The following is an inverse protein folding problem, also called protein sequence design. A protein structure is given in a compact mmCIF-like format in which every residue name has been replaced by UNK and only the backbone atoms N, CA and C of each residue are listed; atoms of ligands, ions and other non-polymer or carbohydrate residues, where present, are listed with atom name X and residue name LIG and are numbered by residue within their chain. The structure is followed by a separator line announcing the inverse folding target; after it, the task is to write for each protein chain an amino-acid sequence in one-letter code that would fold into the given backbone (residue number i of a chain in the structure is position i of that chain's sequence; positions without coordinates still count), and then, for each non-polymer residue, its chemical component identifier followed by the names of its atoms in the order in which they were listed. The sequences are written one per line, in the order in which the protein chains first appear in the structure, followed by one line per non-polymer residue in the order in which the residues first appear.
data_IF_318291188586
#
_entry.id   IF_318291188586
#
_cell.length_a   1.000
_cell.length_b   1.000
_cell.length_c   1.000
_cell.angle_alpha   90.00
_cell.angle_beta   90.00
_cell.angle_gamma   90.00
#
_symmetry.space_group_name_H-M   'P 1'
#
loop_
_entity.id
_entity.type
_entity.pdbx_description
1 polymer ?
#
# COMPACT_ATOMS: atom_id res chain seq x y z
N UNK A 1 -2.89 20.04 -3.76
CA UNK A 1 -3.27 18.82 -4.12
C UNK A 1 -3.66 18.31 -5.50
N UNK A 2 -2.85 19.06 -6.68
CA UNK A 2 -3.59 18.08 -8.01
C UNK A 2 -2.71 16.91 -7.90
N UNK A 3 -1.39 16.45 -7.21
CA UNK A 3 -0.46 15.86 -7.69
C UNK A 3 -1.02 13.93 -7.57
N UNK A 4 -1.34 13.80 -9.07
CA UNK A 4 -1.26 12.16 -9.34
C UNK A 4 -0.75 10.98 -8.59
N UNK A 5 0.16 11.36 -8.30
CA UNK A 5 1.53 10.98 -8.85
C UNK A 5 1.77 9.53 -7.05
N UNK A 6 0.93 9.17 -6.50
CA UNK A 6 0.59 8.73 -5.20
C UNK A 6 -0.66 7.95 -5.54
N UNK A 7 -1.23 8.56 -6.54
CA UNK A 7 -2.67 7.97 -6.85
C UNK A 7 -3.63 7.05 -5.60
N UNK A 8 -3.01 5.81 -5.46
CA UNK A 8 -3.63 5.19 -4.13
C UNK A 8 -3.41 5.36 -2.63
N UNK A 9 -1.94 6.03 -2.36
CA UNK A 9 -1.87 6.14 -1.29
C UNK A 9 -1.98 7.70 -0.90
N UNK A 10 -2.56 8.46 -2.02
CA UNK A 10 -2.98 9.48 -1.87
C UNK A 10 -3.43 10.24 -0.22
N UNK A 11 -4.84 9.41 0.07
CA UNK A 11 -4.84 10.13 1.35
C UNK A 11 -3.77 9.90 2.19
N UNK A 12 -2.89 8.89 2.55
CA UNK A 12 -2.21 8.12 3.56
C UNK A 12 -1.43 9.65 3.76
N UNK A 13 -0.62 10.40 2.63
CA UNK A 13 0.32 10.94 2.29
C UNK A 13 -0.13 12.20 2.72
N UNK A 14 -1.88 13.00 2.47
CA UNK A 14 -2.14 13.44 2.69
C UNK A 14 -2.50 13.93 4.49
N UNK A 15 -2.70 12.60 5.20
CA UNK A 15 -3.02 12.05 6.85
C UNK A 15 -1.69 12.28 7.37
N UNK A 16 -0.11 12.11 6.84
CA UNK A 16 1.07 12.51 7.21
C UNK A 16 1.52 13.54 7.16
N UNK A 17 1.28 14.32 5.94
CA UNK A 17 1.26 15.45 6.17
C UNK A 17 0.37 16.57 6.99
N UNK A 18 -0.36 15.82 6.91
CA UNK A 18 -1.21 16.89 8.26
C UNK A 18 -0.73 16.86 9.76
N UNK A 19 -0.05 15.23 9.45
CA UNK A 19 0.18 15.01 11.11
C UNK A 19 0.81 15.63 11.89
N UNK A 20 2.22 16.21 10.82
CA UNK A 20 3.72 16.19 10.86
C UNK A 20 3.86 17.59 10.46
N UNK A 21 2.93 19.00 9.98
CA UNK A 21 3.04 20.09 9.67
C UNK A 21 2.09 20.87 11.14
N UNK A 22 3.10 21.54 11.21
CA UNK A 22 2.55 23.00 13.02
C UNK A 22 1.60 23.80 12.20
N UNK A 23 1.58 24.01 11.07
CA UNK A 23 0.58 25.38 10.83
C UNK A 23 -0.09 25.47 9.65
N UNK A 24 -0.88 26.03 8.90
CA UNK A 24 -1.16 26.38 7.56
C UNK A 24 -0.34 26.67 6.68
N UNK A 25 0.05 27.82 7.41
CA UNK A 25 1.51 28.08 6.62
C UNK A 25 2.23 27.03 6.06
N UNK A 26 2.98 26.58 6.80
CA UNK A 26 3.68 25.25 6.52
C UNK A 26 3.00 24.13 5.99
N UNK A 27 1.96 23.75 6.05
CA UNK A 27 0.92 22.78 5.37
C UNK A 27 1.14 23.52 3.71
N UNK A 28 0.87 24.82 3.30
CA UNK A 28 1.03 24.98 2.36
C UNK A 28 1.90 24.70 1.46
N UNK A 29 3.09 25.46 2.37
CA UNK A 29 4.44 25.09 1.54
C UNK A 29 4.74 23.93 0.92
N UNK A 30 4.77 22.71 2.61
CA UNK A 30 4.46 21.47 2.11
C UNK A 30 3.98 20.87 0.69
N UNK A 31 2.33 21.14 0.45
CA UNK A 31 1.88 20.63 -0.28
C UNK A 31 2.08 21.33 -1.35
N UNK A 32 2.99 22.53 -1.79
CA UNK A 32 2.85 23.14 -2.97
C UNK A 32 4.13 22.15 -3.62
N UNK A 33 5.05 21.68 -2.70
CA UNK A 33 5.79 20.84 -2.64
C UNK A 33 5.49 19.84 -3.59
N UNK A 34 5.36 19.25 -2.95
CA UNK A 34 4.62 18.04 -3.28
C UNK A 34 4.38 18.06 -5.17
N UNK A 35 3.12 19.09 -5.09
CA UNK A 35 2.72 19.53 -6.53
C UNK A 35 4.08 19.46 -7.19
N UNK A 36 4.52 19.91 -6.80
CA UNK A 36 6.01 20.20 -8.45
C UNK A 36 7.15 19.21 -7.97
N UNK A 37 7.56 18.64 -6.89
CA UNK A 37 9.01 18.12 -6.84
C UNK A 37 8.81 16.73 -6.05
N UNK A 38 7.95 16.52 -5.25
CA UNK A 38 7.50 15.28 -4.39
C UNK A 38 7.09 14.14 -5.48
N UNK A 39 6.15 14.12 -6.23
CA UNK A 39 6.36 13.32 -7.16
C UNK A 39 7.86 13.01 -8.27
N UNK A 40 8.39 14.01 -8.09
CA UNK A 40 9.82 13.50 -9.19
C UNK A 40 10.88 12.80 -7.93
N UNK A 41 10.51 12.73 -6.43
CA UNK A 41 11.74 12.44 -5.75
C UNK A 41 11.17 10.79 -5.47
N UNK A 42 10.15 10.90 -5.45
CA UNK A 42 9.12 9.23 -5.27
C UNK A 42 9.78 8.60 -6.35
N UNK A 43 9.38 9.02 -7.84
CA UNK A 43 9.87 8.22 -9.09
C UNK A 43 11.27 7.82 -9.10
N UNK A 44 12.45 8.98 -8.86
CA UNK A 44 13.73 8.63 -8.83
C UNK A 44 13.99 7.37 -7.48
N UNK A 45 13.71 7.90 -6.38
CA UNK A 45 13.07 6.48 -5.81
C UNK A 45 13.34 4.77 -6.22
N UNK A 46 12.47 4.84 -7.26
CA UNK A 46 11.33 3.97 -7.47
C UNK A 46 12.46 3.58 -8.75
N UNK A 47 13.22 4.04 -9.48
CA UNK A 47 14.16 3.68 -10.66
C UNK A 47 15.42 3.46 -9.99
N UNK A 48 16.03 4.02 -9.36
CA UNK A 48 17.45 3.82 -8.79
C UNK A 48 17.16 2.17 -8.10
N UNK A 49 16.38 1.77 -7.09
CA UNK A 49 15.92 0.46 -7.13
C UNK A 49 15.81 -0.33 -8.11
N UNK A 50 14.87 0.24 -8.89
CA UNK A 50 14.64 -0.77 -10.14
C UNK A 50 15.94 -1.28 -10.94
N UNK A 51 16.98 -0.23 -11.06
CA UNK A 51 18.18 -0.22 -12.00
C UNK A 51 18.95 -1.47 -11.12
N UNK A 52 18.81 -1.02 -9.86
CA UNK A 52 19.23 -2.00 -9.12
C UNK A 52 19.30 -3.85 -8.93
N UNK A 53 17.71 -3.74 -8.81
CA UNK A 53 17.48 -4.99 -8.84
C UNK A 53 16.64 -5.34 -10.16
N UNK A 54 16.95 -4.67 -11.67
CA UNK A 54 16.26 -4.97 -12.53
C UNK A 54 16.32 -6.61 -13.25
N UNK A 55 17.44 -7.41 -12.77
CA UNK A 55 17.36 -8.88 -13.28
C UNK A 55 16.80 -9.76 -12.96
N UNK A 56 16.21 -9.41 -11.49
CA UNK A 56 15.10 -10.18 -10.59
C UNK A 56 14.17 -9.80 -10.81
N UNK A 57 13.39 -8.87 -11.73
CA UNK A 57 12.46 -8.97 -12.46
C UNK A 57 12.15 -9.40 -13.92
N UNK A 58 13.53 -9.51 -14.75
CA UNK A 58 13.50 -10.42 -15.81
C UNK A 58 12.94 -12.06 -15.74
N UNK A 59 13.59 -12.58 -14.50
CA UNK A 59 13.17 -14.15 -14.55
C UNK A 59 12.13 -14.50 -14.35
N UNK A 60 10.98 -13.96 -14.32
CA UNK A 60 9.87 -14.41 -13.95
C UNK A 60 8.93 -15.27 -15.21
N UNK A 61 9.07 -16.51 -14.72
CA UNK A 61 8.23 -17.58 -15.82
C UNK A 61 6.68 -17.26 -15.01
N UNK A 62 5.11 -17.03 -16.08
CA UNK A 62 4.32 -16.87 -15.60
C UNK A 62 3.13 -17.38 -14.25
N UNK A 63 3.26 -16.37 -13.59
CA UNK A 63 2.59 -15.93 -12.30
C UNK A 63 2.62 -15.17 -11.36
N UNK A 64 2.48 -14.64 -10.46
CA UNK A 64 2.72 -13.80 -8.99
C UNK A 64 3.56 -14.52 -8.23
N UNK A 65 4.89 -14.02 -8.06
CA UNK A 65 5.95 -14.64 -7.64
C UNK A 65 6.08 -14.38 -6.06
N UNK A 66 5.50 -14.69 -4.82
CA UNK A 66 5.69 -14.11 -3.55
C UNK A 66 7.55 -13.14 -3.31
N UNK A 67 8.26 -13.45 -4.04
CA UNK A 67 9.41 -12.66 -3.98
C UNK A 67 9.38 -11.34 -4.74
N UNK A 68 8.73 -11.48 -5.75
CA UNK A 68 8.72 -10.53 -6.84
C UNK A 68 7.50 -9.77 -5.72
N UNK A 69 6.43 -10.26 -5.54
CA UNK A 69 5.60 -9.24 -4.82
C UNK A 69 6.34 -8.67 -3.84
N UNK A 70 6.91 -9.15 -3.04
CA UNK A 70 7.96 -8.18 -1.42
C UNK A 70 9.10 -7.56 -2.57
N UNK A 71 9.25 -7.80 -3.48
CA UNK A 71 10.41 -7.15 -4.38
C UNK A 71 9.76 -5.71 -4.84
N UNK A 72 8.50 -5.62 -5.42
CA UNK A 72 7.87 -4.82 -5.79
C UNK A 72 7.05 -3.79 -4.42
N UNK A 73 6.80 -4.46 -3.50
CA UNK A 73 6.75 -3.50 -1.86
C UNK A 73 8.03 -2.56 -1.97
N UNK A 74 8.93 -3.23 -1.84
CA UNK A 74 10.41 -2.52 -1.59
C UNK A 74 10.52 -1.56 -2.91
N UNK A 75 10.08 -1.75 -3.60
CA UNK A 75 10.36 -0.75 -4.75
C UNK A 75 9.74 0.47 -4.53
N UNK A 76 8.58 0.28 -4.13
CA UNK A 76 7.47 1.51 -3.68
C UNK A 76 7.85 2.00 -2.26
N UNK A 77 8.50 1.22 -1.38
CA UNK A 77 8.89 1.80 0.27
C UNK A 77 10.47 2.34 -0.09
N UNK A 78 11.25 1.86 -1.18
CA UNK A 78 12.37 2.49 -1.50
C UNK A 78 11.88 4.20 -2.44
N UNK A 79 11.17 4.32 -3.27
CA UNK A 79 10.00 5.32 -3.43
C UNK A 79 9.99 6.49 -1.94
N UNK A 80 9.03 6.13 -1.53
CA UNK A 80 8.61 6.58 0.10
C UNK A 80 9.62 7.20 0.55
N UNK A 81 10.52 5.97 0.76
CA UNK A 81 11.82 6.50 1.30
C UNK A 81 12.62 7.75 1.04
N UNK A 82 12.94 7.79 0.04
CA UNK A 82 13.99 9.08 -0.78
C UNK A 82 12.75 10.34 -1.07
N UNK A 83 11.90 9.64 -1.04
CA UNK A 83 10.43 11.17 -1.16
C UNK A 83 11.14 11.95 0.46
N UNK A 84 10.69 11.37 1.05
CA UNK A 84 11.12 11.54 2.50
C UNK A 84 12.17 12.27 2.64
N UNK A 85 13.27 11.97 2.32
CA UNK A 85 14.46 11.99 2.53
C UNK A 85 14.81 13.33 1.91
N UNK A 86 14.02 13.59 0.54
CA UNK A 86 13.80 15.16 -0.18
C UNK A 86 13.15 15.91 0.61
N UNK A 87 11.82 15.41 1.10
CA UNK A 87 11.16 16.30 2.15
C UNK A 87 11.91 17.47 3.40
N UNK A 88 12.25 16.57 4.21
CA UNK A 88 13.16 17.00 5.19
C UNK A 88 14.18 17.40 4.65
N UNK A 89 14.98 17.34 3.55
CA UNK A 89 16.24 18.38 3.40
C UNK A 89 15.41 19.53 2.68
N UNK A 90 14.28 19.71 2.03
CA UNK A 90 13.68 20.79 1.76
C UNK A 90 13.24 21.47 2.85
N UNK A 91 12.66 20.50 3.94
CA UNK A 91 11.66 21.35 5.14
C UNK A 91 12.88 20.89 6.05
N UNK A 92 14.09 20.96 6.56
CA UNK A 92 14.58 20.56 8.06
C UNK A 92 14.01 20.74 9.18
N UNK A 93 12.94 21.78 9.53
CA UNK A 93 12.21 21.96 10.48
C UNK A 93 11.24 20.69 10.87
N UNK A 94 11.04 19.66 9.57
CA UNK A 94 10.40 18.18 9.70
C UNK A 94 11.34 17.46 10.15
N UNK A 95 12.87 17.51 10.59
CA UNK A 95 13.69 16.66 10.72
C UNK A 95 13.91 16.65 11.97
N UNK A 96 12.86 15.55 12.68
CA UNK A 96 12.10 15.19 13.92
C UNK A 96 12.04 13.89 14.15
N UNK A 97 12.47 13.24 15.45
CA UNK A 97 12.13 12.13 16.13
C UNK A 97 10.58 12.05 16.07
N UNK A 98 9.80 12.45 16.37
CA UNK A 98 8.38 12.69 16.20
C UNK A 98 7.54 11.93 14.49
N UNK A 99 8.47 12.81 13.79
CA UNK A 99 8.08 13.00 12.40
C UNK A 99 8.86 11.76 11.64
N UNK A 100 9.74 11.10 12.42
CA UNK A 100 10.30 10.16 11.29
C UNK A 100 9.35 8.98 12.20
N UNK A 101 8.89 9.06 13.29
CA UNK A 101 8.10 7.61 14.02
C UNK A 101 6.57 7.81 12.87
N UNK A 102 6.15 9.18 12.66
CA UNK A 102 5.28 9.75 11.86
C UNK A 102 4.92 8.63 10.24
N UNK A 103 6.39 8.79 9.56
CA UNK A 103 6.64 8.17 8.63
C UNK A 103 7.07 6.69 8.18
N UNK A 104 7.23 6.23 9.77
CA UNK A 104 8.13 4.57 10.18
C UNK A 104 6.62 4.12 9.45
N UNK A 105 5.53 4.56 10.82
CA UNK A 105 3.60 4.19 10.80
C UNK A 105 3.37 4.24 9.57
N UNK A 106 3.23 5.49 9.00
CA UNK A 106 2.94 5.87 7.03
C UNK A 106 3.42 4.83 5.91
N UNK A 107 4.82 4.45 6.14
CA UNK A 107 4.84 2.99 5.67
C UNK A 107 4.56 1.69 5.68
N UNK A 108 4.50 1.58 6.75
CA UNK A 108 3.28 -0.13 7.30
C UNK A 108 1.86 0.31 6.60
N UNK A 109 1.71 1.52 6.60
CA UNK A 109 0.24 1.60 5.95
C UNK A 109 0.21 1.44 4.54
N UNK A 110 1.49 1.15 3.95
CA UNK A 110 1.81 1.33 2.51
C UNK A 110 1.91 0.44 2.12
N UNK A 111 2.00 -0.52 2.57
CA UNK A 111 2.05 -2.07 2.72
C UNK A 111 0.96 -3.24 3.07
N UNK A 112 -0.34 -2.17 3.47
CA UNK A 112 -1.45 -3.05 3.90
C UNK A 112 -2.00 -3.66 2.78
N UNK A 113 -2.13 -5.04 3.12
CA UNK A 113 -2.89 -6.07 2.15
C UNK A 113 -3.81 -5.55 1.80
N UNK A 114 -4.71 -4.28 1.90
CA UNK A 114 -5.65 -3.50 0.74
C UNK A 114 -5.11 -3.00 -0.26
N UNK A 115 -4.23 -3.11 -0.86
CA UNK A 115 -3.07 -2.74 -1.58
C UNK A 115 -2.47 -3.95 -2.50
N UNK A 116 -2.95 -4.88 -1.73
CA UNK A 116 -2.16 -6.27 -2.98
C UNK A 116 -2.50 -6.45 -4.07
N UNK A 117 -3.75 -6.23 -4.45
CA UNK A 117 -3.87 -6.20 -5.62
C UNK A 117 -2.85 -4.56 -6.89
N UNK A 118 -2.73 -3.82 -6.31
CA UNK A 118 -1.87 -3.01 -6.91
C UNK A 118 -0.68 -3.51 -6.76
N UNK A 119 -0.11 -4.04 -5.63
CA UNK A 119 1.38 -4.83 -5.86
C UNK A 119 1.48 -5.92 -7.40
N UNK A 120 0.54 -6.86 -6.70
CA UNK A 120 0.76 -7.65 -7.77
C UNK A 120 -0.07 -7.22 -9.50
N UNK A 121 -0.33 -6.20 -9.86
CA UNK A 121 -0.53 -5.20 -10.98
C UNK A 121 0.97 -4.62 -11.34
N UNK A 122 1.52 -3.97 -10.02
CA UNK A 122 2.69 -3.27 -10.78
C UNK A 122 3.85 -4.24 -10.83
N UNK A 123 3.74 -5.17 -9.93
CA UNK A 123 4.75 -6.39 -10.28
C UNK A 123 4.54 -7.12 -11.74
N UNK A 124 3.47 -7.50 -12.14
CA UNK A 124 3.41 -7.62 -13.10
C UNK A 124 3.96 -6.44 -14.57
N UNK A 125 3.40 -5.28 -14.37
CA UNK A 125 4.10 -4.26 -15.06
C UNK A 125 5.53 -4.52 -15.18
N UNK A 126 5.97 -4.04 -14.00
CA UNK A 126 7.36 -4.08 -13.77
C UNK A 126 8.92 -5.11 -14.54
N UNK A 127 7.52 -6.52 -14.63
CA UNK A 127 8.17 -7.69 -15.12
C UNK A 127 8.50 -7.69 -16.67
N UNK A 128 6.91 -7.04 -17.18
CA UNK A 128 7.08 -6.62 -18.46
C UNK A 128 8.05 -6.03 -19.22
N UNK A 129 7.89 -4.43 -18.03
CA UNK A 129 9.18 -3.64 -18.30
C UNK A 129 10.88 -4.27 -18.38
N UNK A 130 10.68 -4.99 -17.33
CA UNK A 130 12.19 -5.25 -17.16
C UNK A 130 12.82 -6.59 -18.60
N UNK A 131 11.31 -7.62 -18.64
CA UNK A 131 11.95 -8.39 -20.22
C UNK A 131 11.79 -7.15 -21.55
N UNK A 132 11.85 -6.19 -21.58
CA UNK A 132 12.04 -5.35 -23.26
C UNK A 132 10.78 -5.44 -23.75
N UNK A 133 9.32 -6.30 -23.07
CA UNK A 133 8.20 -6.41 -24.02
C UNK A 133 7.24 -5.00 -23.87
N UNK A 134 8.02 -3.67 -23.40
CA UNK A 134 7.32 -2.44 -23.47
C UNK A 134 8.66 -1.85 -24.11
N UNK A 135 8.93 -1.94 -25.18
CA UNK A 135 9.63 -0.67 -25.93
C UNK A 135 9.54 0.79 -25.59
N UNK A 136 8.20 1.39 -25.61
CA UNK A 136 7.51 2.73 -25.02
C UNK A 136 7.76 3.38 -23.71
N UNK A 137 8.18 3.80 -23.08
CA UNK A 137 7.86 4.08 -21.93
C UNK A 137 6.66 4.40 -21.81
N UNK A 138 5.75 5.20 -22.65
CA UNK A 138 4.78 5.34 -22.63
C UNK A 138 3.42 4.44 -22.82
N UNK A 139 4.04 3.57 -23.02
CA UNK A 139 3.12 2.41 -23.01
C UNK A 139 2.81 1.61 -21.56
N UNK A 140 4.22 1.65 -20.90
CA UNK A 140 3.72 1.29 -19.26
C UNK A 140 3.12 2.14 -18.62
N UNK A 141 3.80 3.28 -18.87
CA UNK A 141 2.37 4.38 -18.07
C UNK A 141 0.75 4.24 -18.30
N UNK A 142 0.70 3.86 -19.43
CA UNK A 142 -0.89 3.38 -19.97
C UNK A 142 -1.36 2.23 -19.30
N UNK A 143 -0.56 1.39 -19.38
CA UNK A 143 -0.79 0.21 -18.44
C UNK A 143 -0.57 -0.13 -17.43
N UNK A 144 -0.08 1.23 -16.24
CA UNK A 144 -0.13 1.46 -15.03
C UNK A 144 -1.34 2.04 -14.76
N UNK A 145 -1.38 2.93 -15.34
CA UNK A 145 -2.31 4.12 -14.87
C UNK A 145 -4.19 3.38 -15.59
N UNK A 146 -4.26 2.19 -16.19
CA UNK A 146 -5.23 1.21 -16.25
C UNK A 146 -5.44 0.22 -15.13
N UNK A 147 -4.51 0.07 -14.96
CA UNK A 147 -4.61 -1.12 -13.66
C UNK A 147 -4.90 -0.31 -12.53
N UNK A 148 -3.91 0.80 -12.18
CA UNK A 148 -4.60 1.31 -11.62
C UNK A 148 -5.69 1.64 -10.66
N UNK A 149 -6.19 2.52 -12.09
CA UNK A 149 -7.81 2.72 -11.81
C UNK A 149 -8.95 1.50 -11.21
N UNK A 150 -8.39 0.23 -11.75
CA UNK A 150 -9.18 -1.02 -11.46
C UNK A 150 -8.84 -1.29 -10.03
N UNK A 151 -7.43 -0.90 -9.40
CA UNK A 151 -7.34 -1.36 -7.99
C UNK A 151 -7.53 -0.25 -7.11
N UNK A 152 -7.93 0.96 -7.73
CA UNK A 152 -8.53 2.48 -6.71
C UNK A 152 -9.65 1.68 -6.46
N UNK A 153 -10.84 1.30 -8.26
CA UNK A 153 -11.98 0.93 -7.08
C UNK A 153 -12.24 -0.22 -6.40
N UNK A 154 -11.29 -0.89 -6.42
CA UNK A 154 -11.31 -2.01 -5.58
C UNK A 154 -10.88 -1.56 -3.80
N UNK A 155 -9.83 -0.95 -4.04
CA UNK A 155 -9.61 -0.28 -2.55
C UNK A 155 -10.82 0.72 -1.84
N UNK A 156 -11.69 1.47 -2.67
CA UNK A 156 -12.93 2.40 -2.89
C UNK A 156 -13.63 1.44 -1.76
N UNK A 157 -14.18 0.00 -2.43
CA UNK A 157 -15.18 -0.89 -2.34
C UNK A 157 -14.54 -1.87 -1.05
N UNK A 158 -13.40 -1.69 -1.22
CA UNK A 158 -13.06 -2.13 0.68
C UNK A 158 -13.08 -1.27 1.60
N UNK A 159 -12.89 -0.42 1.39
CA UNK A 159 -13.03 0.90 2.29
C UNK A 159 -14.58 0.91 2.86
N UNK A 160 -15.53 1.28 1.89
CA UNK A 160 -16.69 1.02 1.85
C UNK A 160 -16.98 -0.08 2.42
N UNK A 161 -16.69 -1.59 2.46
CA UNK A 161 -17.47 -2.59 2.96
C UNK A 161 -16.67 -2.84 4.66
N UNK A 162 -15.73 -1.97 5.05
CA UNK A 162 -15.00 -2.09 6.38
C UNK A 162 -15.60 -0.79 6.87
N UNK A 163 -16.59 0.52 6.54
CA UNK A 163 -17.37 1.54 7.07
C UNK A 163 -18.68 1.05 7.01
N UNK A 164 -19.08 -0.25 6.27
CA UNK A 164 -20.35 -0.41 6.49
C UNK A 164 -20.79 -1.55 7.50
N UNK A 165 -19.14 -2.73 7.82
CA UNK A 165 -19.28 -3.48 9.15
C UNK A 165 -19.77 -2.68 10.10
N UNK A 166 -21.10 -3.30 10.75
CA UNK A 166 -21.68 -3.35 11.93
C UNK A 166 -20.36 -3.13 13.12
N UNK A 167 -20.07 -2.62 13.93
CA UNK A 167 -19.47 -2.80 15.60
C UNK A 167 -20.09 -3.94 16.03
N UNK A 168 -20.14 -5.66 15.69
CA UNK A 168 -20.83 -6.31 16.32
C UNK A 168 -19.93 -7.30 16.26
N UNK A 169 -18.96 -7.32 16.71
CA UNK A 169 -18.14 -8.48 17.26
C UNK A 169 -17.88 -8.08 18.59
N UNK A 170 -18.49 -7.81 19.83
CA UNK A 170 -17.89 -7.94 21.07
C UNK A 170 -18.99 -9.20 21.53
N UNK A 171 -18.75 -10.05 22.41
CA UNK A 171 -19.74 -11.18 22.98
C UNK A 171 -19.85 -11.94 21.72
N UNK A 172 -18.12 -13.02 22.35
CA UNK A 172 -18.94 -14.53 22.71
C UNK A 172 -17.76 -15.25 22.21
N UNK A 173 -16.89 -15.52 23.14
CA UNK A 173 -16.17 -16.81 23.94
C UNK A 173 -15.34 -16.12 25.18
N UNK A 174 -16.31 -16.53 26.15
CA UNK A 174 -15.63 -17.42 27.39
C UNK A 174 -17.10 -17.68 28.40
N UNK A 175 -17.26 -18.87 28.34
CA UNK A 175 -17.73 -19.60 29.22
C UNK A 175 -17.16 -21.35 28.82
N UNK A 176 -15.97 -21.73 29.47
CA UNK A 176 -15.78 -23.09 29.82
C UNK A 176 -17.11 -23.42 31.40
N UNK A 177 -17.40 -24.68 30.80
CA UNK A 177 -18.27 -25.64 32.05
C UNK A 177 -18.11 -27.01 31.47
N UNK A 178 -17.76 -27.71 32.03
CA UNK A 178 -17.47 -29.00 31.67
C UNK A 178 -19.04 -29.48 32.98
N UNK A 179 -19.68 -30.45 32.10
CA UNK A 179 -20.30 -31.85 33.20
C UNK A 179 -20.96 -32.52 32.10
N UNK A 180 -21.12 -33.85 32.99
CA UNK A 180 -21.15 -35.68 32.17
C UNK A 180 -22.58 -35.61 32.65
N UNK A 181 -22.98 -36.70 32.31
CA UNK A 181 -24.04 -37.92 32.08
C UNK A 181 -25.75 -36.81 32.44
N UNK A 182 -26.54 -37.52 31.11
CA UNK A 182 -26.81 -39.40 31.24
C UNK A 182 -27.95 -39.73 30.21
N UNK A 183 -28.07 -41.12 30.19
CA UNK A 183 -29.12 -41.90 29.10
C UNK A 183 -30.79 -41.30 29.56
N UNK A 184 -30.72 -41.21 28.54
CA UNK A 184 -32.78 -42.02 28.33
C UNK A 184 -32.42 -42.71 27.01
N UNK A 185 -33.07 -43.72 27.34
CA UNK A 185 -32.74 -45.18 26.44
C UNK A 185 -34.85 -45.07 25.95
N UNK A 186 -35.61 -45.05 25.07
CA UNK A 186 -36.67 -45.92 24.72
C UNK A 186 -36.94 -45.42 22.73
N UNK A 187 -37.73 -46.82 22.68
CA UNK A 187 -36.71 -48.21 21.30
C UNK A 187 -38.00 -47.85 20.37
N UNK A 188 -37.14 -48.23 19.37
CA UNK A 188 -38.13 -48.12 18.43
C UNK A 188 -38.29 -49.68 17.72
N UNK A 189 -39.73 -49.52 16.91
CA UNK A 189 -40.28 -50.75 17.19
C UNK A 189 -40.01 -51.60 15.96
N UNK A 190 -40.06 -53.16 15.81
CA UNK A 190 -40.09 -54.00 14.80
C UNK A 190 -41.30 -53.72 13.43
N UNK A 191 -41.18 -54.47 12.03
CA UNK A 191 -41.36 -55.60 11.89
C UNK A 191 -40.49 -56.92 11.50
#
# INVERSE_FOLDING_TARGET
MNTKIYNVWAPKVIALITSITTSAEQYALVDKWLDNEGATAFRVGQENFFKEHKEEFKNTTSGVSEALFKLTQKQVLSGFNHWFDALITQFPALNTEAVGLNFSDFKVECVHECYNAVFASRMVITCKYAQGKFTDPTLYLLEWERLNEAATDSIASFNEQKNKAPQNYSLMHNSGGTTLQHEEVVPNPRP
#
